data_IF_293616162239
#
_entry.id   IF_293616162239
#
_cell.length_a   1.000
_cell.length_b   1.000
_cell.length_c   1.000
_cell.angle_alpha   90.00
_cell.angle_beta   90.00
_cell.angle_gamma   90.00
#
_symmetry.space_group_name_H-M   'P 1'
#
loop_
_entity.id
_entity.type
_entity.pdbx_description
1 polymer ?
#
# COMPACT_ATOMS: atom_id res chain seq x y z
N UNK A 1 -10.29 -0.75 -23.89
CA UNK A 1 -10.87 -1.89 -23.53
C UNK A 1 -9.56 -1.80 -21.72
N UNK A 2 -10.12 -1.41 -20.59
CA UNK A 2 -9.34 -1.67 -19.68
C UNK A 2 -8.68 -2.91 -19.87
N UNK A 3 -7.05 -3.36 -19.43
CA UNK A 3 -6.64 -4.72 -19.45
C UNK A 3 -7.18 -5.70 -18.28
N UNK A 4 -7.66 -5.06 -17.51
CA UNK A 4 -8.34 -5.35 -15.90
C UNK A 4 -9.98 -5.87 -16.16
N UNK A 5 -10.96 -5.49 -17.13
CA UNK A 5 -12.00 -4.95 -17.07
C UNK A 5 -12.92 -6.44 -17.34
N UNK A 6 -11.69 -7.30 -18.28
CA UNK A 6 -12.05 -8.91 -18.32
C UNK A 6 -11.83 -10.08 -17.36
N UNK A 7 -11.24 -9.66 -15.95
CA UNK A 7 -10.00 -9.88 -14.75
C UNK A 7 -10.89 -10.69 -13.80
N UNK A 8 -10.73 -11.77 -13.68
CA UNK A 8 -11.34 -11.43 -12.10
C UNK A 8 -9.99 -11.69 -11.04
N UNK A 9 -10.71 -11.57 -9.86
CA UNK A 9 -9.53 -10.68 -8.62
C UNK A 9 -9.68 -11.47 -7.44
N UNK A 10 -9.18 -11.88 -6.88
CA UNK A 10 -9.45 -12.74 -5.29
C UNK A 10 -8.59 -12.31 -4.44
N UNK A 11 -9.38 -11.69 -3.25
CA UNK A 11 -8.42 -11.68 -2.07
C UNK A 11 -8.62 -12.89 -1.26
N UNK A 12 -7.35 -13.16 -1.11
CA UNK A 12 -7.57 -14.46 0.30
C UNK A 12 -7.40 -13.65 1.75
N UNK A 13 -8.37 -13.68 1.96
CA UNK A 13 -8.82 -12.71 3.68
C UNK A 13 -9.13 -11.83 3.24
N UNK A 14 -9.69 -11.31 4.45
CA UNK A 14 -10.54 -9.96 3.86
C UNK A 14 -10.40 -8.66 5.17
N UNK A 15 -9.36 -8.54 5.41
CA UNK A 15 -8.81 -7.43 6.55
C UNK A 15 -8.88 -6.36 6.55
N UNK A 16 -8.27 -5.78 7.19
CA UNK A 16 -8.37 -3.80 6.85
C UNK A 16 -7.71 -3.54 5.25
N UNK A 17 -6.86 -4.35 5.09
CA UNK A 17 -5.62 -3.90 3.67
C UNK A 17 -6.40 -4.19 2.38
N UNK A 18 -7.36 -5.55 3.00
CA UNK A 18 -8.07 -6.22 1.63
C UNK A 18 -9.32 -5.14 1.40
N UNK A 19 -10.15 -4.74 2.22
CA UNK A 19 -11.18 -3.56 2.26
C UNK A 19 -10.76 -2.39 1.99
N UNK A 20 -8.75 -2.09 2.38
CA UNK A 20 -8.57 -0.75 1.52
C UNK A 20 -8.30 -1.07 0.30
N UNK A 21 -7.54 -2.23 -0.43
CA UNK A 21 -7.67 -1.96 -1.66
C UNK A 21 -9.30 -1.88 -2.82
N UNK A 22 -9.86 -3.31 -1.98
CA UNK A 22 -11.27 -3.40 -2.84
C UNK A 22 -12.12 -2.00 -2.88
N UNK A 23 -11.70 -1.08 -1.63
CA UNK A 23 -12.53 0.16 -1.86
C UNK A 23 -12.13 0.76 -3.03
N UNK A 24 -10.90 0.85 -3.12
CA UNK A 24 -9.86 1.71 -4.23
C UNK A 24 -10.81 0.78 -5.44
N UNK A 25 -10.21 0.21 -5.92
CA UNK A 25 -10.87 -0.71 -6.71
C UNK A 25 -12.04 -0.31 -7.65
N UNK A 26 -13.24 -0.71 -6.36
CA UNK A 26 -14.29 -0.62 -6.52
C UNK A 26 -14.56 1.31 -7.26
N UNK A 27 -14.24 1.98 -6.09
CA UNK A 27 -14.26 3.44 -6.45
C UNK A 27 -13.69 4.04 -7.87
N UNK A 28 -12.79 3.32 -8.45
CA UNK A 28 -12.27 3.71 -9.88
C UNK A 28 -13.47 3.42 -10.95
N UNK A 29 -14.43 2.54 -10.75
CA UNK A 29 -15.20 1.79 -11.54
C UNK A 29 -14.95 1.34 -13.09
N UNK A 30 -13.98 1.02 -12.93
CA UNK A 30 -13.12 0.03 -13.83
C UNK A 30 -13.22 -1.06 -13.75
N UNK A 31 -13.53 -1.76 -12.93
CA UNK A 31 -13.69 -3.50 -13.01
C UNK A 31 -14.96 -3.90 -12.35
N UNK A 32 -15.41 -4.51 -13.10
CA UNK A 32 -16.65 -4.91 -12.61
C UNK A 32 -17.36 -5.43 -11.29
N UNK A 33 -17.75 -5.30 -10.64
CA UNK A 33 -18.29 -5.56 -9.11
C UNK A 33 -18.27 -7.37 -8.96
N UNK A 34 -18.70 -8.02 -10.19
CA UNK A 34 -19.27 -9.46 -10.16
C UNK A 34 -17.96 -9.86 -10.63
N UNK A 35 -16.62 -9.51 -10.74
CA UNK A 35 -15.30 -9.37 -11.32
C UNK A 35 -14.77 -9.85 -9.99
N UNK A 36 -14.76 -9.19 -8.73
CA UNK A 36 -13.91 -8.80 -7.67
C UNK A 36 -14.50 -9.50 -6.39
N UNK A 37 -13.90 -10.56 -5.76
CA UNK A 37 -14.27 -11.74 -5.13
C UNK A 37 -13.15 -11.46 -3.64
N UNK A 38 -13.70 -11.85 -2.68
CA UNK A 38 -13.07 -12.18 -1.31
C UNK A 38 -13.42 -13.29 -0.62
N UNK A 39 -12.48 -13.64 0.39
CA UNK A 39 -12.66 -14.50 1.30
C UNK A 39 -12.30 -14.67 2.30
N UNK A 40 -12.61 -15.42 3.58
CA UNK A 40 -12.23 -15.27 4.81
C UNK A 40 -12.11 -16.45 5.52
N UNK A 41 -11.16 -17.07 5.76
CA UNK A 41 -11.22 -18.65 7.00
C UNK A 41 -12.45 -18.43 7.55
N UNK A 42 -12.67 -17.59 8.62
CA UNK A 42 -13.80 -17.96 9.61
C UNK A 42 -14.56 -16.60 9.84
N UNK A 43 -14.32 -15.80 9.41
CA UNK A 43 -15.50 -14.15 9.75
C UNK A 43 -16.85 -14.25 8.53
N UNK A 44 -17.26 -15.11 8.52
CA UNK A 44 -18.63 -14.81 7.57
C UNK A 44 -19.22 -13.51 7.83
N UNK A 45 -19.64 -12.79 8.50
CA UNK A 45 -20.02 -11.55 9.00
C UNK A 45 -19.17 -10.30 8.38
N UNK A 46 -17.89 -10.64 8.06
CA UNK A 46 -17.25 -9.61 7.88
C UNK A 46 -17.47 -9.95 6.13
N UNK A 47 -17.41 -11.01 5.48
CA UNK A 47 -17.83 -11.31 4.33
C UNK A 47 -19.17 -10.43 3.97
N UNK A 48 -20.23 -10.92 4.96
CA UNK A 48 -21.41 -10.12 4.37
C UNK A 48 -21.16 -8.67 4.21
N UNK A 49 -20.70 -8.02 5.22
CA UNK A 49 -20.12 -6.95 5.20
C UNK A 49 -19.80 -6.18 4.21
N UNK A 50 -18.72 -6.55 3.48
CA UNK A 50 -18.23 -6.32 2.00
C UNK A 50 -19.22 -6.67 0.73
N UNK A 51 -20.04 -7.51 0.72
CA UNK A 51 -20.87 -7.68 -0.19
C UNK A 51 -22.05 -6.52 0.17
N UNK A 52 -22.47 -6.52 1.36
CA UNK A 52 -23.25 -5.14 1.45
C UNK A 52 -22.83 -3.68 0.74
N UNK A 53 -21.36 -3.56 0.99
CA UNK A 53 -21.14 -2.13 1.28
C UNK A 53 -20.46 -1.69 -0.41
N UNK A 54 -19.99 -2.81 -1.03
CA UNK A 54 -19.25 -2.44 -2.10
C UNK A 54 -19.65 -3.66 -3.39
N UNK A 55 -20.66 -4.42 -3.18
CA UNK A 55 -21.36 -4.94 -3.97
C UNK A 55 -20.33 -6.45 -5.05
N UNK A 56 -19.26 -6.65 -4.23
CA UNK A 56 -18.10 -7.51 -4.57
C UNK A 56 -19.11 -8.98 -4.16
N UNK A 57 -18.48 -10.26 -4.96
CA UNK A 57 -18.42 -11.76 -4.42
C UNK A 57 -17.78 -11.88 -3.58
N UNK A 58 -18.38 -12.98 -2.33
CA UNK A 58 -17.40 -13.31 -1.23
C UNK A 58 -18.18 -14.99 -1.42
N UNK A 59 -17.24 -15.75 -1.08
CA UNK A 59 -17.46 -16.86 -0.64
C UNK A 59 -16.12 -17.53 0.95
N UNK A 60 -16.83 -18.60 1.04
CA UNK A 60 -15.59 -19.41 2.16
C UNK A 60 -14.98 -19.89 1.24
N UNK A 61 -14.04 -20.75 1.63
CA UNK A 61 -12.82 -21.31 1.00
C UNK A 61 -13.30 -22.57 0.32
N UNK A 62 -14.24 -23.07 0.85
CA UNK A 62 -14.19 -24.73 0.46
C UNK A 62 -15.44 -24.78 -1.27
N UNK A 63 -16.16 -23.28 -1.48
CA UNK A 63 -16.91 -22.82 -2.23
C UNK A 63 -16.71 -21.88 -2.79
N UNK A 64 -14.87 -21.58 -2.79
CA UNK A 64 -14.42 -20.32 -3.82
C UNK A 64 -14.18 -20.81 -5.01
N UNK A 65 -14.26 -20.06 -6.25
CA UNK A 65 -14.38 -20.37 -7.77
C UNK A 65 -12.91 -20.37 -8.03
N UNK A 66 -11.76 -20.61 -7.58
CA UNK A 66 -10.54 -20.43 -7.61
C UNK A 66 -9.93 -20.93 -8.73
N UNK A 67 -10.58 -21.69 -9.82
CA UNK A 67 -9.98 -21.58 -10.89
C UNK A 67 -10.55 -20.65 -11.93
N UNK A 68 -11.77 -19.98 -11.46
CA UNK A 68 -11.92 -18.76 -12.01
C UNK A 68 -11.59 -17.54 -12.11
N UNK A 69 -10.32 -17.58 -11.34
CA UNK A 69 -9.77 -16.54 -10.60
C UNK A 69 -8.58 -15.93 -11.85
N UNK A 70 -8.06 -14.88 -12.14
CA UNK A 70 -7.02 -14.47 -12.80
C UNK A 70 -5.53 -14.22 -12.02
N UNK A 71 -5.71 -13.70 -10.88
CA UNK A 71 -5.14 -13.13 -9.81
C UNK A 71 -5.70 -13.06 -8.04
N UNK A 72 -4.80 -13.86 -7.59
CA UNK A 72 -5.14 -13.75 -6.05
C UNK A 72 -4.11 -13.20 -5.36
N UNK A 73 -4.88 -12.56 -4.71
CA UNK A 73 -4.30 -11.53 -3.34
C UNK A 73 -4.47 -12.08 -2.23
N UNK A 74 -3.07 -12.76 -1.77
CA UNK A 74 -2.79 -12.83 -0.35
C UNK A 74 -2.51 -11.43 0.79
N UNK A 75 -4.08 -11.81 1.46
CA UNK A 75 -4.44 -10.51 2.19
C UNK A 75 -4.33 -11.16 3.61
N UNK A 76 -3.92 -12.36 4.00
CA UNK A 76 -3.70 -12.65 5.71
C UNK A 76 -2.82 -12.17 6.92
N UNK A 77 -2.44 -12.25 7.65
CA UNK A 77 -1.41 -11.86 8.62
C UNK A 77 -0.08 -12.65 8.29
N UNK A 78 0.94 -12.09 8.08
CA UNK A 78 2.39 -13.01 7.57
C UNK A 78 2.65 -14.08 8.52
N UNK A 79 2.10 -14.14 9.97
CA UNK A 79 2.01 -15.49 10.65
C UNK A 79 1.22 -16.46 10.34
N UNK A 80 0.38 -16.19 9.52
CA UNK A 80 -0.76 -17.44 8.75
C UNK A 80 -0.41 -17.70 7.73
N UNK A 81 0.68 -17.29 6.93
CA UNK A 81 1.24 -17.92 5.80
C UNK A 81 1.07 -19.40 5.31
N UNK A 82 1.97 -19.96 6.20
CA UNK A 82 2.58 -21.65 5.93
C UNK A 82 0.81 -22.35 5.70
N UNK A 83 0.33 -22.52 6.57
CA UNK A 83 -1.08 -22.81 6.77
C UNK A 83 -1.90 -22.28 5.48
N UNK A 84 -2.04 -21.17 5.18
CA UNK A 84 -2.91 -20.81 3.99
C UNK A 84 -2.10 -21.00 2.96
N UNK A 85 -1.29 -21.18 2.82
CA UNK A 85 -0.52 -21.44 1.49
C UNK A 85 -0.63 -23.01 1.60
N UNK A 86 -0.64 -23.78 2.45
CA UNK A 86 -0.54 -25.37 2.48
C UNK A 86 -2.37 -25.27 1.83
N UNK A 87 -2.86 -24.68 2.94
CA UNK A 87 -4.65 -25.01 2.41
C UNK A 87 -4.79 -24.01 0.72
N UNK A 88 -4.53 -23.05 0.40
CA UNK A 88 -4.34 -22.80 -1.06
C UNK A 88 -4.32 -23.40 -1.97
N UNK A 89 -2.69 -24.15 -1.67
CA UNK A 89 -1.63 -24.84 -3.30
C UNK A 89 -2.57 -26.05 -3.81
N UNK A 90 -4.05 -26.89 -3.25
CA UNK A 90 -4.49 -27.86 -3.95
C UNK A 90 -5.38 -27.19 -5.21
N UNK A 91 -5.92 -25.84 -4.63
CA UNK A 91 -6.76 -25.17 -5.14
C UNK A 91 -6.37 -24.51 -6.25
N UNK A 92 -5.30 -24.13 -7.09
CA UNK A 92 -4.75 -22.87 -7.60
C UNK A 92 -4.19 -23.59 -8.46
N UNK A 93 -4.01 -23.18 -9.93
CA UNK A 93 -3.19 -23.58 -11.17
C UNK A 93 -2.17 -22.73 -11.42
N UNK A 94 -0.91 -23.45 -11.67
CA UNK A 94 0.52 -23.33 -12.02
C UNK A 94 0.73 -21.94 -12.20
N UNK A 95 0.08 -21.49 -13.33
CA UNK A 95 0.28 -20.33 -13.99
C UNK A 95 -0.87 -19.09 -13.43
N UNK A 96 -1.54 -19.32 -12.57
CA UNK A 96 -2.27 -18.17 -11.74
C UNK A 96 -1.47 -16.89 -11.00
N UNK A 97 -1.75 -16.01 -11.57
CA UNK A 97 -0.53 -14.30 -10.77
C UNK A 97 -1.10 -14.95 -9.14
N UNK A 98 -0.19 -15.12 -8.18
CA UNK A 98 -0.18 -14.27 -7.40
C UNK A 98 0.67 -12.96 -6.56
N UNK A 99 -0.41 -12.26 -6.08
CA UNK A 99 -0.10 -11.05 -5.22
C UNK A 99 0.35 -11.01 -3.98
N UNK A 100 1.31 -10.14 -3.68
CA UNK A 100 1.23 -10.74 -1.81
C UNK A 100 1.01 -9.03 -1.36
N UNK A 101 0.27 -9.20 -0.39
CA UNK A 101 0.64 -7.66 0.60
C UNK A 101 1.21 -7.83 1.92
N UNK A 102 1.83 -9.27 2.05
CA UNK A 102 2.03 -9.87 3.59
C UNK A 102 3.18 -8.90 3.71
N UNK A 103 3.27 -7.96 4.56
CA UNK A 103 4.63 -7.28 5.49
C UNK A 103 5.39 -8.61 5.78
N UNK A 104 6.95 -8.05 5.33
CA UNK A 104 8.00 -9.05 5.67
C UNK A 104 7.98 -10.20 5.25
N UNK A 105 6.92 -10.59 4.40
CA UNK A 105 7.10 -11.75 3.26
C UNK A 105 7.93 -12.06 2.02
N UNK A 106 8.85 -12.46 1.65
CA UNK A 106 9.38 -12.05 0.28
C UNK A 106 9.01 -12.77 -0.57
N UNK A 107 8.65 -12.50 -1.95
CA UNK A 107 8.41 -13.14 -2.97
C UNK A 107 9.01 -14.63 -2.66
N UNK A 108 9.97 -15.06 -2.95
CA UNK A 108 10.66 -16.47 -2.78
C UNK A 108 10.03 -17.17 -1.93
N UNK A 109 10.20 -16.73 -1.04
CA UNK A 109 9.22 -17.61 0.16
C UNK A 109 7.65 -18.10 -0.35
N UNK A 110 7.19 -17.38 -0.62
CA UNK A 110 5.97 -18.06 -1.31
C UNK A 110 6.04 -18.71 -2.37
N UNK A 111 6.72 -18.37 -3.13
CA UNK A 111 7.13 -19.28 -4.58
C UNK A 111 7.57 -20.81 -4.13
N UNK A 112 8.78 -20.60 -3.05
CA UNK A 112 8.93 -22.36 -2.56
C UNK A 112 7.96 -22.84 -1.86
N UNK A 113 6.67 -22.44 -1.03
CA UNK A 113 5.63 -22.98 -0.78
C UNK A 113 4.69 -23.20 -1.61
N UNK A 114 4.08 -22.43 -2.55
CA UNK A 114 3.27 -22.98 -4.14
C UNK A 114 4.06 -24.30 -4.75
N UNK A 115 3.27 -23.93 -6.13
CA UNK A 115 3.71 -25.07 -7.12
C UNK A 115 5.27 -24.08 -7.79
N UNK A 116 5.82 -25.44 -8.30
CA UNK A 116 6.94 -25.21 -9.33
C UNK A 116 6.41 -24.37 -10.26
N UNK A 117 7.13 -23.59 -10.19
CA UNK A 117 7.09 -22.03 -11.59
C UNK A 117 5.65 -20.92 -11.33
N UNK A 118 5.29 -21.39 -10.03
CA UNK A 118 4.32 -20.25 -9.55
C UNK A 118 4.60 -18.96 -10.10
N UNK A 119 3.77 -17.92 -10.83
CA UNK A 119 4.30 -16.16 -10.47
C UNK A 119 3.49 -15.79 -9.40
N UNK A 120 4.71 -15.23 -8.59
CA UNK A 120 4.70 -14.36 -7.55
C UNK A 120 4.97 -13.16 -7.78
N UNK A 121 4.19 -12.12 -7.17
CA UNK A 121 4.69 -10.56 -6.71
C UNK A 121 4.35 -10.03 -5.76
N UNK A 122 5.42 -9.43 -5.01
CA UNK A 122 4.94 -8.56 -3.76
C UNK A 122 4.38 -7.25 -3.89
N UNK A 123 3.68 -6.84 -3.13
CA UNK A 123 3.03 -5.49 -3.07
C UNK A 123 3.09 -5.03 -2.14
N UNK A 124 3.43 -3.69 -1.86
CA UNK A 124 3.05 -2.83 -0.90
C UNK A 124 2.93 -1.47 -0.76
N UNK A 125 1.25 -1.52 -1.37
CA UNK A 125 0.10 -0.25 -0.91
C UNK A 125 0.61 0.31 0.39
N UNK A 126 -0.31 1.16 0.60
CA UNK A 126 -0.58 1.98 2.16
C UNK A 126 -2.27 2.56 2.27
N UNK A 127 -2.22 2.79 3.42
CA UNK A 127 -3.73 3.15 3.58
C UNK A 127 -4.75 4.39 2.81
N UNK A 128 -3.74 4.97 1.83
CA UNK A 128 -4.54 5.63 0.56
C UNK A 128 -5.02 5.19 -0.14
N UNK A 129 -4.97 4.01 -0.32
CA UNK A 129 -5.50 2.73 -1.50
C UNK A 129 -7.75 3.55 -1.35
N UNK A 130 -7.42 2.99 -0.40
CA UNK A 130 -9.48 3.82 -0.28
C UNK A 130 -9.77 4.70 -0.59
N UNK A 131 -9.00 5.51 -0.91
CA UNK A 131 -9.29 7.43 -1.09
C UNK A 131 -8.75 6.90 -3.17
N UNK A 132 -8.14 6.13 -3.62
CA UNK A 132 -7.27 6.04 -4.87
C UNK A 132 -5.88 6.94 -4.81
N UNK A 133 -5.32 7.20 -3.71
CA UNK A 133 -4.14 7.96 -3.30
C UNK A 133 -3.37 6.92 -2.97
N UNK A 134 -2.85 5.80 -3.07
CA UNK A 134 -1.89 4.97 -2.70
C UNK A 134 -0.80 5.19 -3.33
N UNK A 135 0.47 5.21 -2.95
CA UNK A 135 1.79 5.13 -3.33
C UNK A 135 2.00 3.29 -3.17
N UNK A 136 2.25 3.08 -4.08
CA UNK A 136 2.02 1.31 -4.16
C UNK A 136 3.30 0.46 -4.78
N UNK A 137 4.18 0.10 -3.88
CA UNK A 137 5.31 -0.88 -4.74
C UNK A 137 4.99 -1.90 -5.67
N UNK A 138 5.58 -2.40 -6.69
CA UNK A 138 5.25 -3.67 -7.43
C UNK A 138 6.66 -4.56 -7.22
N UNK A 139 7.23 -5.58 -6.49
CA UNK A 139 8.36 -6.19 -7.03
C UNK A 139 8.05 -7.65 -7.60
N UNK A 140 8.59 -8.25 -8.70
CA UNK A 140 8.53 -9.12 -9.19
C UNK A 140 9.30 -10.48 -8.91
N UNK A 141 8.33 -11.69 -8.73
CA UNK A 141 9.65 -12.62 -8.31
C UNK A 141 9.93 -13.41 -9.39
N UNK A 142 10.67 -14.73 -8.91
CA UNK A 142 11.48 -15.93 -10.34
C UNK A 142 10.82 -16.13 -11.11
N UNK A 143 9.25 -16.10 -11.08
CA UNK A 143 8.41 -16.83 -12.38
C UNK A 143 7.65 -15.60 -12.86
N UNK A 144 7.58 -14.63 -12.93
CA UNK A 144 6.77 -13.27 -12.88
C UNK A 144 7.15 -13.02 -14.59
N UNK A 145 6.01 -12.88 -15.68
CA UNK A 145 6.04 -12.99 -16.97
C UNK A 145 5.83 -11.01 -16.96
N UNK A 146 6.73 -10.41 -17.89
CA UNK A 146 5.92 -8.94 -18.26
C UNK A 146 4.65 -8.66 -18.46
N UNK A 147 4.14 -9.68 -19.14
CA UNK A 147 2.05 -9.52 -19.27
C UNK A 147 1.52 -9.65 -17.56
N UNK A 148 2.41 -10.63 -16.43
CA UNK A 148 1.82 -10.15 -15.41
C UNK A 148 2.06 -8.99 -14.15
N UNK A 149 3.53 -8.32 -14.87
CA UNK A 149 3.38 -7.22 -14.16
C UNK A 149 2.25 -6.14 -14.59
N UNK A 150 2.51 -5.80 -16.03
CA UNK A 150 1.55 -5.29 -16.68
C UNK A 150 0.18 -5.04 -16.11
N UNK A 151 -0.47 -6.17 -15.75
CA UNK A 151 -1.62 -6.54 -15.55
C UNK A 151 -1.87 -5.90 -13.78
N UNK A 152 -0.53 -6.69 -13.21
CA UNK A 152 -1.04 -5.45 -12.27
C UNK A 152 -0.60 -4.07 -11.41
N UNK A 153 0.37 -3.88 -12.29
CA UNK A 153 0.26 -2.23 -12.51
C UNK A 153 -1.38 -1.59 -12.84
N UNK A 154 -1.89 -2.09 -13.78
CA UNK A 154 -2.99 -1.93 -14.11
C UNK A 154 -4.01 -1.82 -12.87
N UNK A 155 -4.47 -3.67 -12.46
CA UNK A 155 -5.06 -3.42 -11.95
C UNK A 155 -4.76 -2.38 -9.98
N UNK A 156 -3.36 -2.64 -9.52
CA UNK A 156 -2.85 -1.46 -8.46
C UNK A 156 -3.54 -0.30 -9.14
N UNK A 157 -2.97 0.45 -10.29
CA UNK A 157 -3.01 2.21 -10.51
C UNK A 157 -4.59 2.39 -10.00
N UNK A 158 -5.94 1.60 -10.14
CA UNK A 158 -7.15 1.73 -9.78
C UNK A 158 -7.04 2.76 -8.53
N UNK A 159 -6.09 1.95 -7.17
CA UNK A 159 -5.85 2.67 -6.11
C UNK A 159 -4.79 4.26 -5.85
N UNK A 160 -4.26 4.47 -6.91
CA UNK A 160 -2.94 5.51 -6.78
C UNK A 160 -2.03 5.19 -7.90
N UNK A 161 -0.78 5.52 -7.43
CA UNK A 161 0.44 5.42 -8.41
C UNK A 161 1.53 3.95 -7.98
N UNK A 162 2.06 3.62 -9.04
CA UNK A 162 2.74 1.91 -8.89
C UNK A 162 3.99 2.22 -9.28
N UNK A 163 4.64 1.55 -8.55
CA UNK A 163 5.95 1.86 -8.36
C UNK A 163 7.20 0.72 -8.43
N UNK A 164 7.34 -0.10 -9.99
CA UNK A 164 8.09 -1.25 -10.03
C UNK A 164 9.42 -0.98 -9.57
N UNK A 165 9.80 -1.97 -8.17
CA UNK A 165 10.87 -1.74 -7.63
C UNK A 165 11.67 -2.95 -7.67
N UNK A 166 12.74 -3.14 -7.26
CA UNK A 166 13.16 -4.39 -6.98
C UNK A 166 13.13 -4.62 -5.35
N UNK A 167 13.29 -5.94 -5.06
CA UNK A 167 12.67 -6.66 -4.02
C UNK A 167 13.83 -5.83 -2.52
N UNK A 168 14.72 -5.55 -2.36
CA UNK A 168 15.87 -4.78 -1.51
C UNK A 168 15.36 -3.71 -1.29
N UNK A 169 14.56 -2.99 -2.31
CA UNK A 169 14.04 -1.58 -2.24
C UNK A 169 12.68 -1.16 -1.02
N UNK A 170 12.39 -2.89 -1.35
CA UNK A 170 10.86 -3.05 -0.31
C UNK A 170 10.89 -2.26 1.00
N UNK A 171 11.98 -2.46 1.70
CA UNK A 171 11.85 -1.78 3.12
C UNK A 171 12.01 -0.21 3.39
N UNK A 172 13.13 0.10 2.47
CA UNK A 172 12.91 1.84 2.12
C UNK A 172 12.04 2.04 1.72
N UNK A 173 11.47 1.46 0.36
CA UNK A 173 9.42 1.84 0.43
C UNK A 173 8.62 1.85 1.50
N UNK A 174 8.78 1.07 2.38
CA UNK A 174 7.84 1.15 3.47
C UNK A 174 8.12 1.80 4.33
N UNK A 175 9.21 2.54 4.63
CA UNK A 175 10.05 3.79 5.74
C UNK A 175 9.35 5.02 4.81
N UNK A 176 9.04 4.98 3.64
CA UNK A 176 8.70 6.31 2.75
C UNK A 176 7.26 6.19 2.55
N UNK A 177 6.29 5.25 1.95
CA UNK A 177 5.48 5.37 1.69
C UNK A 177 4.23 4.95 2.48
N UNK A 178 4.50 3.40 3.32
CA UNK A 178 3.96 2.46 4.23
C UNK A 178 3.73 3.20 5.17
N UNK A 179 4.84 4.12 6.05
CA UNK A 179 4.77 4.42 7.71
C UNK A 179 4.45 6.26 7.07
N UNK A 180 4.99 6.81 6.01
CA UNK A 180 4.92 8.04 5.57
C UNK A 180 3.49 8.81 5.87
N UNK A 181 2.63 8.28 5.60
CA UNK A 181 1.29 9.02 5.84
C UNK A 181 1.23 9.45 7.46
N UNK A 182 1.90 8.79 8.41
CA UNK A 182 1.56 8.66 9.80
C UNK A 182 2.45 10.27 10.15
N UNK A 183 3.64 9.88 9.45
CA UNK A 183 4.20 11.03 9.77
C UNK A 183 3.46 13.02 9.20
N UNK A 184 3.24 12.64 8.24
CA UNK A 184 2.27 13.89 7.60
C UNK A 184 1.10 14.19 8.93
N UNK A 185 0.55 13.09 9.42
CA UNK A 185 -0.45 13.17 10.23
C UNK A 185 0.60 13.80 12.19
N UNK A 186 1.63 13.27 12.17
CA UNK A 186 1.91 13.81 13.40
C UNK A 186 2.34 15.13 13.38
N UNK A 187 2.67 15.41 11.96
CA UNK A 187 3.25 16.81 11.89
C UNK A 187 1.92 17.76 11.70
N UNK A 188 0.98 17.29 11.45
CA UNK A 188 -0.54 17.96 11.61
C UNK A 188 -1.28 18.34 13.21
N UNK A 189 -0.74 17.74 13.60
CA UNK A 189 -1.15 17.63 15.57
C UNK A 189 -0.27 19.02 15.34
N UNK A 190 0.97 18.90 15.14
CA UNK A 190 1.68 20.13 15.54
C UNK A 190 1.54 21.74 14.99
N UNK A 191 0.63 21.32 14.40
CA UNK A 191 0.41 22.47 13.12
C UNK A 191 -0.97 23.31 13.39
N UNK A 192 -1.55 21.82 14.15
CA UNK A 192 -3.10 22.61 14.93
C UNK A 192 -2.51 22.91 16.50
N UNK A 193 -1.69 22.67 17.09
CA UNK A 193 -1.00 22.89 18.43
C UNK A 193 -0.58 24.46 17.81
N UNK A 194 0.18 24.91 17.30
CA UNK A 194 0.84 26.51 16.87
C UNK A 194 -0.41 27.31 16.65
N UNK A 195 -1.37 26.68 15.56
CA UNK A 195 -2.66 27.65 15.18
C UNK A 195 -3.52 27.60 16.72
N UNK A 196 -3.93 27.42 17.07
CA UNK A 196 -4.39 27.34 18.46
C UNK A 196 -3.62 28.21 19.34
N UNK A 197 -2.50 28.39 19.76
CA UNK A 197 -1.60 29.10 20.10
C UNK A 197 -1.91 30.41 19.98
N UNK A 198 -1.81 30.40 18.30
CA UNK A 198 -2.09 31.92 17.94
C UNK A 198 -3.77 31.94 17.77
N UNK A 199 -4.46 31.76 18.12
CA UNK A 199 -5.94 32.06 17.92
C UNK A 199 -7.27 31.34 17.08
N UNK A 200 -6.50 30.46 16.07
CA UNK A 200 -7.17 29.47 15.05
C UNK A 200 -8.19 28.53 16.19
N UNK A 201 -9.12 27.98 15.50
CA UNK A 201 -9.44 26.88 15.78
C UNK A 201 -8.50 25.13 15.67
N UNK A 202 -8.74 24.33 16.14
CA UNK A 202 -7.79 23.22 16.15
C UNK A 202 -8.57 22.35 14.53
N UNK A 203 -9.79 22.85 13.94
CA UNK A 203 -10.35 22.61 12.95
C UNK A 203 -9.74 23.23 11.71
N UNK A 204 -9.76 24.29 11.87
CA UNK A 204 -9.67 25.73 11.11
C UNK A 204 -8.02 25.73 10.43
N UNK A 205 -7.26 24.81 11.79
CA UNK A 205 -5.69 24.83 11.59
C UNK A 205 -5.24 23.49 10.82
N UNK A 206 -6.07 22.23 11.13
CA UNK A 206 -6.56 21.07 9.80
C UNK A 206 -6.59 21.52 8.82
N UNK A 207 -7.86 21.86 8.43
CA UNK A 207 -8.23 22.38 6.88
C UNK A 207 -7.32 23.45 6.05
N UNK A 208 -6.50 24.42 7.45
CA UNK A 208 -5.23 25.44 6.16
C UNK A 208 -4.26 23.87 5.96
N UNK A 209 -3.71 23.38 7.26
CA UNK A 209 -2.38 22.64 6.87
C UNK A 209 -3.04 21.63 5.70
N UNK A 210 -3.87 20.76 5.82
CA UNK A 210 -4.29 19.88 4.58
C UNK A 210 -4.01 20.06 3.40
N UNK A 211 -4.55 21.55 3.19
CA UNK A 211 -5.05 22.26 1.79
C UNK A 211 -3.44 22.50 1.52
N UNK A 212 -2.53 22.96 2.38
CA UNK A 212 -1.47 23.56 2.24
C UNK A 212 -0.18 22.43 1.71
N UNK A 213 -0.48 21.18 2.10
CA UNK A 213 0.08 19.87 2.17
C UNK A 213 0.03 19.09 0.88
N UNK A 214 -1.91 19.55 0.66
CA UNK A 214 -1.79 19.04 -0.75
C UNK A 214 -1.53 19.70 -1.89
N UNK A 215 -1.69 21.42 -1.69
CA UNK A 215 -0.97 22.02 -2.71
C UNK A 215 0.84 22.11 -3.27
N UNK A 216 1.64 21.62 -1.71
CA UNK A 216 2.97 21.27 -1.83
C UNK A 216 3.09 20.10 -2.96
N UNK A 217 2.64 18.82 -2.44
CA UNK A 217 2.28 17.73 -2.96
C UNK A 217 2.33 17.63 -4.60
N UNK A 218 1.42 18.14 -4.69
CA UNK A 218 0.43 18.62 -6.41
C UNK A 218 1.86 19.53 -7.18
N UNK A 219 2.32 20.45 -6.36
CA UNK A 219 3.57 21.17 -7.37
C UNK A 219 4.11 20.30 -7.95
N UNK A 220 5.07 19.26 -6.44
CA UNK A 220 5.99 18.31 -7.43
C UNK A 220 5.87 17.40 -8.34
N UNK A 221 4.44 17.24 -8.45
CA UNK A 221 3.70 16.12 -9.36
C UNK A 221 3.19 16.60 -10.50
N UNK A 222 2.87 18.17 -10.72
CA UNK A 222 2.79 18.80 -12.07
C UNK A 222 3.74 19.74 -12.28
N UNK A 223 4.78 20.00 -11.49
CA UNK A 223 6.04 20.68 -12.33
C UNK A 223 7.43 20.52 -12.56
N UNK A 224 7.30 19.39 -12.30
CA UNK A 224 8.60 18.91 -12.71
C UNK A 224 9.83 18.73 -11.99
N UNK A 225 10.08 20.69 -11.40
CA UNK A 225 11.09 20.94 -10.39
C UNK A 225 11.23 19.87 -9.49
N UNK A 226 12.61 20.40 -8.98
CA UNK A 226 13.38 19.79 -7.64
C UNK A 226 12.63 20.55 -6.72
N UNK A 227 12.10 19.51 -5.47
CA UNK A 227 12.15 20.39 -4.36
C UNK A 227 13.08 21.41 -3.74
N UNK A 228 14.34 21.49 -3.63
CA UNK A 228 15.03 22.48 -3.26
C UNK A 228 14.36 23.87 -4.44
N UNK A 229 14.57 23.52 -5.11
CA UNK A 229 14.04 24.97 -6.30
C UNK A 229 12.69 25.41 -5.93
N UNK A 230 11.94 24.21 -5.57
CA UNK A 230 10.19 24.79 -5.29
C UNK A 230 10.39 25.85 -3.64
N UNK A 231 11.27 25.14 -3.12
CA UNK A 231 11.80 25.35 -1.52
C UNK A 231 11.89 27.08 -1.92
N UNK A 232 13.08 26.99 -2.68
CA UNK A 232 14.23 28.77 -3.03
C UNK A 232 12.67 29.80 -3.37
N UNK A 233 12.09 29.45 -4.67
CA UNK A 233 11.19 29.95 -5.15
C UNK A 233 10.15 30.96 -4.01
N UNK A 234 10.41 30.29 -3.10
CA UNK A 234 9.15 30.71 -1.75
C UNK A 234 9.80 31.15 -0.73
N UNK A 235 11.01 31.13 -0.65
CA UNK A 235 11.92 31.84 0.45
C UNK A 235 13.02 33.23 0.09
N UNK A 236 12.42 33.86 0.19
CA UNK A 236 12.67 35.38 0.37
C UNK A 236 13.55 35.74 1.28
N UNK A 237 14.87 36.45 1.29
CA UNK A 237 15.67 36.24 2.46
C UNK A 237 15.20 37.17 3.29
N UNK A 238 15.27 37.51 4.47
CA UNK A 238 15.01 37.56 6.19
C UNK A 238 13.30 37.70 5.89
N UNK A 239 12.44 36.62 4.59
CA UNK A 239 10.73 36.71 4.77
C UNK A 239 9.97 35.26 5.84
N UNK A 240 8.98 35.18 6.09
CA UNK A 240 8.65 34.18 7.17
C UNK A 240 8.87 32.84 6.31
N UNK A 241 8.79 32.86 5.21
CA UNK A 241 9.54 31.32 5.05
C UNK A 241 10.97 30.70 5.84
N UNK A 242 11.69 31.62 5.49
CA UNK A 242 13.10 31.85 5.87
C UNK A 242 13.11 31.38 7.36
N UNK A 243 12.64 32.36 8.33
CA UNK A 243 12.52 32.55 9.76
C UNK A 243 11.91 30.77 10.01
N UNK A 244 10.64 30.12 9.27
CA UNK A 244 9.86 28.83 9.39
C UNK A 244 11.14 27.79 9.27
N UNK A 245 11.83 28.12 8.23
CA UNK A 245 13.23 27.08 7.45
C UNK A 245 14.40 27.12 8.69
N UNK A 246 14.69 27.92 8.81
CA UNK A 246 15.88 28.26 10.24
C UNK A 246 15.26 27.29 11.54
N UNK A 247 14.05 27.65 11.78
CA UNK A 247 13.50 27.09 12.96
C UNK A 247 13.47 25.90 12.86
N UNK A 248 13.18 25.32 11.82
CA UNK A 248 12.85 23.46 11.33
C UNK A 248 14.04 23.35 11.50
N UNK A 249 15.79 23.75 10.84
CA UNK A 249 16.88 23.19 10.79
C UNK A 249 17.27 23.53 12.42
N UNK A 250 17.16 24.20 13.19
CA UNK A 250 17.13 24.49 14.32
C UNK A 250 16.89 23.50 15.93
N UNK A 251 15.37 23.22 15.12
CA UNK A 251 14.91 22.40 15.81
C UNK A 251 15.09 20.62 15.72
N UNK A 252 16.02 20.61 14.61
CA UNK A 252 16.38 18.88 13.77
C UNK A 252 14.91 18.12 12.89
N UNK A 253 14.29 19.44 12.05
CA UNK A 253 12.96 18.55 11.60
C UNK A 253 13.76 18.00 10.46
N UNK A 254 14.50 18.05 9.82
CA UNK A 254 15.08 17.78 8.73
C UNK A 254 15.65 16.43 8.64
N UNK A 255 16.12 16.43 9.70
CA UNK A 255 17.03 14.86 9.80
C UNK A 255 16.36 13.75 11.09
N UNK A 256 15.30 14.69 11.74
CA UNK A 256 14.12 13.68 12.47
C UNK A 256 13.41 13.24 11.41
N UNK A 257 12.86 13.69 10.20
CA UNK A 257 12.12 12.98 9.15
C UNK A 257 13.32 12.03 8.44
N UNK A 258 14.48 12.63 8.29
CA UNK A 258 15.17 11.26 7.64
C UNK A 258 15.58 10.01 8.68
N UNK A 259 15.61 10.49 9.96
CA UNK A 259 15.57 9.29 10.98
C UNK A 259 14.14 8.48 11.11
N UNK A 260 13.34 9.08 10.38
CA UNK A 260 11.86 8.55 11.02
C UNK A 260 12.03 7.41 9.68
N UNK A 261 11.97 8.00 8.62
CA UNK A 261 12.01 6.78 7.16
C UNK A 261 13.14 5.27 7.41
N UNK A 262 14.13 5.88 7.77
CA UNK A 262 15.67 4.91 8.10
C UNK A 262 15.18 4.25 9.34
N UNK A 263 13.99 4.29 10.13
CA UNK A 263 14.09 3.65 11.37
C UNK A 263 12.94 2.30 11.10
N UNK A 264 12.17 3.26 10.46
CA UNK A 264 10.71 2.23 9.85
C UNK A 264 11.49 1.73 8.60
N UNK A 265 12.35 1.62 7.60
CA UNK A 265 12.81 0.80 6.92
C UNK A 265 13.56 -0.48 7.49
N UNK A 266 14.79 -0.10 8.87
CA UNK A 266 15.49 -0.97 9.09
C UNK A 266 14.36 -1.88 10.44
N UNK A 267 12.99 -1.40 10.94
CA UNK A 267 12.31 -1.87 11.58
C UNK A 267 11.79 -3.21 10.61
N UNK A 268 11.34 -2.76 9.07
CA UNK A 268 10.62 -3.75 8.36
C UNK A 268 11.76 -4.95 7.52
N UNK A 269 12.54 -4.37 8.00
CA UNK A 269 13.45 -5.37 7.79
C UNK A 269 13.89 -6.60 8.78
N UNK A 270 13.69 -5.89 10.08
CA UNK A 270 14.09 -6.69 11.29
C UNK A 270 12.54 -8.03 10.93
N UNK A 271 11.29 -7.48 11.02
CA UNK A 271 10.39 -7.71 10.96
C UNK A 271 10.28 -9.11 9.87
N UNK A 272 11.23 -9.13 8.35
CA UNK A 272 11.12 -10.05 7.78
C UNK A 272 12.18 -10.91 8.04
N UNK A 273 13.07 -10.54 8.80
CA UNK A 273 14.09 -11.43 9.54
C UNK A 273 13.29 -12.36 10.42
N UNK A 274 13.17 -11.79 11.23
CA UNK A 274 12.42 -12.44 12.32
C UNK A 274 10.92 -14.17 11.76
N UNK A 275 10.38 -13.40 10.83
CA UNK A 275 9.40 -14.21 9.67
C UNK A 275 10.22 -15.27 9.11
N UNK A 276 11.25 -14.98 8.59
CA UNK A 276 12.64 -16.32 8.18
C UNK A 276 13.13 -17.10 9.66
N UNK A 277 12.79 -16.70 10.45
CA UNK A 277 13.49 -17.17 11.41
C UNK A 277 12.42 -18.06 11.95
N UNK A 278 11.28 -17.97 12.24
CA UNK A 278 9.90 -18.70 12.48
C UNK A 278 10.02 -19.67 11.36
N UNK A 279 9.84 -19.73 10.26
CA UNK A 279 9.47 -20.71 9.66
C UNK A 279 11.09 -21.63 9.07
N UNK A 280 11.83 -21.06 9.54
CA UNK A 280 13.19 -22.05 9.65
C UNK A 280 13.46 -22.79 10.56
N UNK A 281 12.52 -23.03 11.11
CA UNK A 281 12.45 -23.75 12.50
C UNK A 281 10.85 -25.08 12.38
#
# INVERSE_FOLDING_TARGET
>A
MNIIDQKKVAFIGAGSMAEGMIAGIVRSGQMPLNHIYATNRQNRHRLSELTKRYGIQTATMDSFPFEEMDILILAMKPKDVETALESLKPHIQRDQLILSVLAGVKAAYIEDMLHEGQPVMRVMPNTSSTIGASATALSAGRFVKNEDVSMSQALLSEMGEVYTIQEEQMDIFTGIAGSGPAYFYFLMERIEEAGEEAGLSKEMSRQIGTQTLLGAAKMLQETAENPSVLREKITSPNGTTAAGLNALDDFGGGEAMKQAVKHAANRSKEISDEQKQKVSI
#
